data_IF_912368189707
#
_entry.id   IF_912368189707
#
_cell.length_a   1.000
_cell.length_b   1.000
_cell.length_c   1.000
_cell.angle_alpha   90.00
_cell.angle_beta   90.00
_cell.angle_gamma   90.00
#
_symmetry.space_group_name_H-M   'P 1'
#
loop_
_entity.id
_entity.type
_entity.pdbx_description
1 polymer ?
#
# COMPACT_ATOMS: atom_id res chain seq x y z
N UNK A 1 -8.39 84.15 29.86
CA UNK A 1 -10.00 84.86 29.37
C UNK A 1 -10.20 83.46 28.71
N UNK A 2 -11.49 82.68 29.48
CA UNK A 2 -12.66 82.67 29.32
C UNK A 2 -13.12 81.94 28.23
N UNK A 3 -13.90 81.04 28.42
CA UNK A 3 -14.80 80.43 27.83
C UNK A 3 -15.54 79.08 27.74
N UNK A 4 -15.95 78.32 28.79
CA UNK A 4 -17.37 78.03 28.46
C UNK A 4 -17.51 76.60 27.81
N UNK A 5 -17.70 75.82 28.47
CA UNK A 5 -19.03 74.61 28.47
C UNK A 5 -20.05 74.95 27.94
N UNK A 6 -20.27 73.32 27.02
CA UNK A 6 -21.32 72.96 26.91
C UNK A 6 -21.67 71.44 26.87
N UNK A 7 -21.94 71.14 27.68
CA UNK A 7 -22.69 69.60 27.84
C UNK A 7 -23.77 69.49 26.96
N UNK A 8 -23.84 68.11 26.54
CA UNK A 8 -24.89 67.41 25.63
C UNK A 8 -24.92 66.06 25.91
N UNK A 9 -25.75 65.52 26.92
CA UNK A 9 -26.22 64.34 27.17
C UNK A 9 -26.69 63.43 25.64
N UNK A 10 -26.52 62.51 25.49
CA UNK A 10 -26.76 61.61 24.41
C UNK A 10 -27.07 60.01 24.91
N UNK A 11 -28.20 59.73 24.93
CA UNK A 11 -29.09 58.32 25.66
C UNK A 11 -27.75 57.30 24.97
N UNK A 12 -27.28 56.03 25.49
CA UNK A 12 -26.65 54.71 25.86
C UNK A 12 -28.14 53.98 24.54
N UNK A 13 -28.15 53.81 23.85
CA UNK A 13 -29.29 52.93 23.63
C UNK A 13 -28.39 51.11 23.66
N UNK A 14 -28.45 50.14 24.86
CA UNK A 14 -27.83 48.89 24.45
C UNK A 14 -28.46 48.22 23.80
N UNK A 15 -28.16 47.51 22.42
CA UNK A 15 -28.60 46.89 21.81
C UNK A 15 -27.49 45.49 22.07
N UNK A 16 -28.05 44.28 22.73
CA UNK A 16 -27.82 43.39 23.21
C UNK A 16 -28.10 42.45 22.06
N UNK A 17 -26.48 42.50 21.12
CA UNK A 17 -26.78 41.18 20.13
C UNK A 17 -26.39 39.72 20.88
N UNK A 18 -27.12 38.86 20.81
CA UNK A 18 -27.16 37.89 21.06
C UNK A 18 -26.13 37.10 20.22
N UNK A 19 -25.48 37.03 20.09
CA UNK A 19 -24.12 35.65 19.15
C UNK A 19 -24.41 34.67 19.20
N UNK A 20 -25.31 33.67 18.91
CA UNK A 20 -25.43 32.61 18.99
C UNK A 20 -24.32 32.09 17.86
N UNK A 21 -23.67 31.43 19.02
CA UNK A 21 -22.15 30.38 18.23
C UNK A 21 -22.98 28.73 17.34
N UNK A 22 -23.24 29.31 16.77
CA UNK A 22 -23.41 28.32 15.42
C UNK A 22 -22.32 27.70 15.44
N UNK A 23 -21.77 26.80 15.55
CA UNK A 23 -20.79 25.79 14.55
C UNK A 23 -20.58 26.26 13.18
N UNK A 24 -19.67 26.58 12.63
CA UNK A 24 -19.05 26.75 11.22
C UNK A 24 -20.14 25.40 10.56
N UNK A 25 -21.34 25.55 9.64
CA UNK A 25 -21.03 23.97 8.95
C UNK A 25 -20.11 24.10 8.19
N UNK A 26 -19.49 22.48 8.07
CA UNK A 26 -18.32 22.16 7.30
C UNK A 26 -18.79 22.78 5.96
N UNK A 27 -17.58 23.60 5.23
CA UNK A 27 -18.07 23.84 3.95
C UNK A 27 -17.73 22.58 3.04
N UNK A 28 -18.88 22.70 2.19
CA UNK A 28 -18.62 21.53 1.38
C UNK A 28 -17.03 21.80 0.39
N UNK A 29 -16.78 20.42 0.88
CA UNK A 29 -15.36 19.84 0.18
C UNK A 29 -15.38 20.21 -1.19
N UNK A 30 -15.13 21.19 -1.91
CA UNK A 30 -15.02 20.96 -3.33
C UNK A 30 -14.32 19.68 -3.83
N UNK A 31 -15.16 19.45 -4.27
CA UNK A 31 -14.50 17.95 -5.37
C UNK A 31 -13.16 18.46 -6.12
N UNK A 32 -11.97 17.97 -6.26
CA UNK A 32 -10.58 18.07 -6.82
C UNK A 32 -10.95 18.20 -8.19
N UNK A 33 -10.24 19.11 -9.08
CA UNK A 33 -10.73 19.23 -10.46
C UNK A 33 -10.29 17.92 -11.29
N UNK A 34 -8.88 17.56 -10.47
CA UNK A 34 -8.37 16.67 -10.94
C UNK A 34 -7.70 15.82 -9.98
N UNK A 35 -8.46 14.30 -9.75
CA UNK A 35 -8.09 12.95 -9.23
C UNK A 35 -6.57 12.44 -9.89
N UNK A 36 -5.77 12.82 -8.54
CA UNK A 36 -4.19 12.27 -8.57
C UNK A 36 -4.44 10.67 -8.21
N UNK A 37 -3.99 9.76 -9.06
CA UNK A 37 -4.10 8.39 -8.85
C UNK A 37 -2.95 7.74 -8.92
N UNK A 38 -2.18 7.64 -7.36
CA UNK A 38 -1.01 7.05 -6.76
C UNK A 38 -0.71 5.46 -7.82
N UNK A 39 0.28 5.38 -8.11
CA UNK A 39 0.78 3.85 -8.53
C UNK A 39 2.27 3.67 -7.55
N UNK A 40 2.04 2.61 -6.91
CA UNK A 40 3.09 1.69 -5.92
C UNK A 40 4.45 1.77 -6.68
N UNK A 41 5.44 2.19 -6.16
CA UNK A 41 6.56 1.94 -7.03
C UNK A 41 7.74 0.70 -7.15
N UNK A 42 6.49 -0.36 -6.84
CA UNK A 42 7.40 -1.53 -7.14
C UNK A 42 8.34 -1.97 -8.32
N UNK A 43 8.09 -1.37 -9.17
CA UNK A 43 8.82 -1.42 -10.44
C UNK A 43 9.11 0.12 -10.79
N UNK A 44 10.23 0.27 -12.38
CA UNK A 44 10.30 1.37 -12.59
C UNK A 44 9.33 2.46 -13.21
N UNK A 45 9.25 3.34 -12.77
CA UNK A 45 8.22 4.43 -13.19
C UNK A 45 7.84 4.60 -14.81
N UNK A 46 8.75 4.13 -15.67
CA UNK A 46 8.17 4.17 -17.30
C UNK A 46 7.48 2.69 -17.19
N UNK A 47 7.65 1.57 -16.80
CA UNK A 47 6.88 0.51 -16.71
C UNK A 47 5.79 0.27 -16.08
N UNK A 48 5.57 0.85 -15.10
CA UNK A 48 4.63 1.41 -14.30
C UNK A 48 3.73 2.32 -14.80
N UNK A 49 4.00 3.47 -16.05
CA UNK A 49 3.06 4.26 -16.84
C UNK A 49 2.93 3.60 -17.55
N UNK A 50 3.68 2.25 -18.39
CA UNK A 50 2.88 1.81 -19.61
C UNK A 50 1.72 0.94 -19.33
N UNK A 51 1.78 0.34 -18.17
CA UNK A 51 0.98 -1.01 -17.78
C UNK A 51 -0.38 -0.04 -17.40
N UNK A 52 -0.61 1.24 -16.06
CA UNK A 52 -1.65 1.56 -15.87
C UNK A 52 -1.61 3.16 -16.77
N UNK A 53 -1.51 3.41 -17.76
CA UNK A 53 -1.72 4.51 -18.20
C UNK A 53 -2.86 4.04 -19.20
N UNK A 54 -3.19 2.87 -19.65
CA UNK A 54 -4.63 2.19 -20.75
C UNK A 54 -5.87 2.28 -19.30
N UNK A 55 -5.40 1.60 -18.28
CA UNK A 55 -6.51 1.84 -17.67
C UNK A 55 -6.84 2.71 -17.09
N UNK A 56 -6.04 3.83 -16.70
CA UNK A 56 -6.42 5.17 -16.08
C UNK A 56 -7.34 6.48 -17.32
N UNK A 57 -7.02 5.80 -18.51
CA UNK A 57 -7.25 6.39 -19.48
C UNK A 57 -8.97 6.11 -20.00
N UNK A 58 -8.90 4.90 -19.80
CA UNK A 58 -10.70 4.36 -19.74
C UNK A 58 -10.86 4.67 -18.61
N UNK A 59 -10.86 4.46 -17.28
CA UNK A 59 -11.11 5.32 -16.10
C UNK A 59 -11.93 6.92 -16.58
N UNK A 60 -10.75 7.72 -17.18
CA UNK A 60 -11.23 9.10 -17.73
C UNK A 60 -12.45 8.93 -18.69
N UNK A 61 -12.19 8.22 -19.43
CA UNK A 61 -13.18 8.03 -20.19
C UNK A 61 -14.70 7.49 -20.20
N UNK A 62 -14.63 6.67 -19.36
CA UNK A 62 -15.99 6.01 -18.69
C UNK A 62 -16.89 6.38 -17.40
N UNK A 63 -15.79 7.48 -16.92
CA UNK A 63 -16.13 8.60 -15.26
C UNK A 63 -17.16 9.32 -15.55
N UNK A 64 -15.42 10.37 -16.60
CA UNK A 64 -15.91 12.27 -17.18
C UNK A 64 -15.15 12.75 -16.10
N UNK A 65 -13.84 11.51 -15.39
CA UNK A 65 -13.15 12.53 -14.19
C UNK A 65 -12.07 12.39 -14.63
N UNK A 66 -10.98 13.91 -14.15
CA UNK A 66 -10.21 13.84 -14.86
C UNK A 66 -8.89 13.15 -14.20
N UNK A 67 -8.15 12.28 -14.26
CA UNK A 67 -7.26 11.55 -13.82
C UNK A 67 -5.85 11.99 -14.06
N UNK A 68 -5.05 11.99 -13.44
CA UNK A 68 -3.59 12.42 -13.37
C UNK A 68 -2.60 11.26 -12.49
N UNK A 69 -1.58 10.27 -12.97
CA UNK A 69 -1.19 9.09 -12.80
C UNK A 69 -0.12 9.75 -11.93
N UNK A 70 0.19 9.52 -10.30
CA UNK A 70 0.91 10.12 -9.46
C UNK A 70 2.31 9.29 -9.05
N UNK A 71 3.37 9.29 -8.88
CA UNK A 71 4.19 8.44 -8.96
C UNK A 71 5.61 9.25 -7.48
N UNK A 72 5.63 8.15 -6.67
CA UNK A 72 6.69 8.82 -5.58
C UNK A 72 7.88 7.68 -5.62
N UNK A 73 8.88 8.65 -5.14
CA UNK A 73 10.13 7.75 -5.21
C UNK A 73 10.33 6.38 -4.07
N UNK A 74 9.20 6.57 -3.38
CA UNK A 74 9.07 5.13 -2.29
C UNK A 74 7.56 5.11 -1.71
N UNK A 75 7.46 4.09 -0.87
CA UNK A 75 6.20 4.01 0.09
C UNK A 75 6.12 4.64 0.36
N UNK A 76 6.79 5.14 1.32
CA UNK A 76 6.56 6.28 2.64
C UNK A 76 5.81 7.25 1.88
N UNK A 77 6.77 7.77 0.95
CA UNK A 77 6.29 9.18 0.40
C UNK A 77 4.60 9.00 -0.36
N UNK A 78 4.62 7.95 -0.96
CA UNK A 78 2.97 7.44 -1.47
C UNK A 78 2.41 8.01 -0.19
N UNK A 79 2.02 7.13 0.56
CA UNK A 79 1.77 7.49 1.78
C UNK A 79 1.11 8.87 2.44
N UNK A 80 2.51 9.83 2.70
CA UNK A 80 2.57 10.88 2.49
C UNK A 80 1.32 11.51 1.87
N UNK A 81 1.65 11.23 0.49
CA UNK A 81 1.09 12.15 -0.46
C UNK A 81 -0.19 11.52 -0.42
N UNK A 82 -0.95 11.08 0.32
CA UNK A 82 -2.36 10.34 0.25
C UNK A 82 -2.94 11.28 1.97
N UNK A 83 -2.07 11.12 2.87
CA UNK A 83 -2.10 11.83 4.05
C UNK A 83 -2.01 13.28 3.69
N UNK A 84 -1.53 13.91 2.79
CA UNK A 84 -1.54 15.46 2.77
C UNK A 84 -2.47 16.10 1.39
N UNK A 85 -3.50 15.12 1.08
CA UNK A 85 -4.14 15.13 0.00
C UNK A 85 -3.53 15.39 -1.63
N UNK A 86 -2.58 15.23 -1.55
CA UNK A 86 -1.84 15.32 -2.83
C UNK A 86 -2.58 14.40 -3.67
N UNK A 87 -2.77 13.20 -3.30
CA UNK A 87 -3.64 11.79 -3.83
C UNK A 87 -4.73 11.47 -3.12
N UNK A 88 -5.61 11.50 -4.58
CA UNK A 88 -7.09 11.27 -4.06
C UNK A 88 -7.45 9.15 -3.65
N UNK A 89 -6.50 8.64 -4.61
CA UNK A 89 -7.07 7.63 -5.39
C UNK A 89 -6.04 6.70 -5.73
N UNK A 90 -5.52 5.49 -5.13
CA UNK A 90 -4.45 4.94 -5.95
C UNK A 90 -4.58 3.33 -5.58
N UNK A 91 -3.06 2.58 -5.89
CA UNK A 91 -2.87 1.50 -6.19
C UNK A 91 -1.88 1.17 -5.03
N UNK A 92 -2.35 0.47 -3.90
CA UNK A 92 -0.77 0.14 -3.03
C UNK A 92 -0.98 -1.82 -2.47
N UNK A 93 -0.02 -2.19 -2.32
CA UNK A 93 0.37 -3.04 -1.32
C UNK A 93 -0.26 -3.19 -0.04
N UNK A 94 -0.65 -4.52 0.53
CA UNK A 94 -1.76 -4.53 1.63
C UNK A 94 -1.43 -3.91 2.69
N UNK A 95 0.02 -3.68 3.25
CA UNK A 95 0.94 -2.99 3.85
C UNK A 95 1.12 -1.69 3.87
N UNK A 96 1.48 -1.06 3.17
CA UNK A 96 0.88 0.39 2.89
C UNK A 96 -0.81 1.15 2.92
N UNK A 97 -1.01 -0.12 2.00
CA UNK A 97 -2.83 -0.02 2.50
C UNK A 97 -3.38 0.43 3.77
N UNK A 98 -3.01 -0.62 4.75
CA UNK A 98 -3.12 -0.82 6.20
C UNK A 98 -2.72 0.73 7.01
N UNK A 99 -1.17 1.29 6.03
CA UNK A 99 -0.97 2.34 6.88
C UNK A 99 -1.70 3.73 6.42
N UNK A 100 -1.81 3.67 5.20
CA UNK A 100 -2.93 4.58 4.82
C UNK A 100 -4.46 4.85 5.45
N UNK A 101 -4.80 3.54 5.91
CA UNK A 101 -6.09 3.41 6.54
C UNK A 101 -6.27 4.36 7.55
N UNK A 102 -4.83 4.09 8.42
CA UNK A 102 -4.50 4.20 9.84
C UNK A 102 -4.15 5.95 10.05
N UNK A 103 -3.69 6.43 9.31
CA UNK A 103 -2.93 7.67 9.17
C UNK A 103 -2.96 8.62 7.83
N UNK A 104 -3.49 7.86 6.56
CA UNK A 104 -4.09 9.21 5.93
C UNK A 104 -5.34 9.33 5.14
N UNK A 105 -6.30 9.26 6.44
CA UNK A 105 -7.79 9.55 6.45
C UNK A 105 -8.42 8.50 4.87
N UNK A 106 -7.35 7.07 4.41
CA UNK A 106 -7.98 6.96 3.62
C UNK A 106 -8.99 5.18 3.90
N UNK A 107 -9.55 4.57 3.08
CA UNK A 107 -10.70 3.60 2.79
C UNK A 107 -10.13 2.69 1.54
N UNK A 108 -10.23 1.66 2.05
CA UNK A 108 -10.74 0.33 0.84
C UNK A 108 -11.78 0.79 -0.13
N UNK A 109 -11.51 0.82 -1.16
CA UNK A 109 -12.38 0.86 -2.35
C UNK A 109 -12.89 -0.61 -2.70
N UNK A 110 -11.42 -1.38 -3.35
CA UNK A 110 -11.31 -2.87 -3.70
C UNK A 110 -10.39 -3.05 -3.72
N UNK A 111 -10.06 -4.80 -4.06
CA UNK A 111 -9.05 -5.58 -3.94
C UNK A 111 -9.23 -6.40 -5.35
N UNK A 112 -7.36 -6.21 -5.65
CA UNK A 112 -6.93 -6.81 -7.27
C UNK A 112 -7.47 -8.46 -7.26
N UNK A 113 -7.76 -8.89 -8.30
CA UNK A 113 -8.13 -10.20 -8.23
C UNK A 113 -6.56 -10.59 -9.08
N UNK A 114 -5.63 -11.39 -8.96
CA UNK A 114 -4.83 -11.72 -9.29
C UNK A 114 -4.90 -12.26 -10.92
N UNK A 115 -4.22 -12.58 -12.15
CA UNK A 115 -4.41 -13.01 -13.44
C UNK A 115 -5.01 -14.69 -13.30
N UNK A 116 -4.41 -15.72 -11.95
CA UNK A 116 -4.60 -16.76 -11.86
C UNK A 116 -6.53 -16.88 -11.02
N UNK A 117 -7.00 -15.77 -10.53
CA UNK A 117 -8.49 -15.52 -10.23
C UNK A 117 -8.59 -15.82 -8.57
N UNK A 118 -6.93 -15.82 -8.03
CA UNK A 118 -6.99 -15.89 -6.63
C UNK A 118 -6.72 -14.14 -6.66
N UNK A 119 -7.40 -14.06 -5.02
CA UNK A 119 -6.65 -12.61 -4.21
C UNK A 119 -5.74 -12.27 -3.35
N UNK A 120 -5.05 -13.31 -3.25
CA UNK A 120 -3.17 -13.50 -2.77
C UNK A 120 -2.34 -13.56 -3.86
N UNK A 121 -1.51 -13.26 -3.45
CA UNK A 121 0.29 -13.55 -3.99
C UNK A 121 0.96 -13.89 -2.79
N UNK A 122 2.21 -14.34 -2.85
CA UNK A 122 3.41 -14.80 -2.18
C UNK A 122 4.40 -14.10 -2.22
N UNK A 123 5.54 -13.51 -1.09
CA UNK A 123 6.89 -13.04 -0.63
C UNK A 123 7.40 -14.02 -1.38
N UNK A 124 8.74 -14.04 -2.02
CA UNK A 124 9.93 -15.25 -2.23
C UNK A 124 10.95 -14.06 -1.85
N UNK A 125 12.07 -15.11 -1.65
CA UNK A 125 13.51 -14.98 -1.09
C UNK A 125 14.04 -15.69 -2.96
N UNK A 126 15.08 -14.58 -3.39
CA UNK A 126 15.67 -15.32 -4.84
C UNK A 126 16.84 -15.28 -4.66
N UNK A 127 17.49 -16.07 -5.63
CA UNK A 127 18.87 -16.37 -5.66
C UNK A 127 19.45 -16.47 -6.92
N UNK A 128 20.75 -16.61 -7.54
CA UNK A 128 20.90 -16.81 -8.98
C UNK A 128 20.63 -18.08 -9.20
N UNK A 129 20.62 -18.31 -10.31
CA UNK A 129 20.08 -19.74 -10.58
C UNK A 129 21.54 -20.77 -10.77
N UNK A 130 21.75 -21.73 -10.21
CA UNK A 130 22.93 -22.49 -10.17
C UNK A 130 24.22 -21.83 -8.79
N UNK A 131 23.53 -20.65 -8.00
CA UNK A 131 24.30 -20.83 -7.19
C UNK A 131 24.80 -21.13 -6.04
N UNK A 132 24.08 -22.53 -5.82
CA UNK A 132 24.07 -23.50 -5.01
C UNK A 132 23.69 -23.15 -3.52
N UNK A 133 23.08 -21.95 -3.42
CA UNK A 133 22.85 -21.04 -2.18
C UNK A 133 21.23 -21.66 -1.67
N UNK A 134 20.77 -21.91 -0.45
CA UNK A 134 19.69 -22.90 0.25
C UNK A 134 19.62 -21.50 0.68
N UNK A 135 17.97 -21.53 1.10
CA UNK A 135 17.27 -21.03 2.86
C UNK A 135 18.18 -20.99 4.12
N UNK A 136 18.69 -22.64 3.95
CA UNK A 136 19.55 -22.94 5.19
C UNK A 136 20.97 -22.40 5.24
N UNK A 137 21.18 -21.95 4.52
CA UNK A 137 22.40 -21.76 4.18
C UNK A 137 22.99 -20.28 4.56
N UNK A 138 21.34 -19.07 3.98
CA UNK A 138 21.18 -18.22 4.23
C UNK A 138 20.41 -17.82 5.64
N UNK A 139 20.03 -18.79 6.69
CA UNK A 139 19.58 -19.42 7.73
C UNK A 139 21.00 -18.75 9.02
N UNK A 140 22.23 -19.52 8.50
CA UNK A 140 23.24 -19.58 9.26
C UNK A 140 24.09 -18.29 9.20
N UNK A 141 23.65 -17.27 8.69
CA UNK A 141 24.40 -15.83 8.97
C UNK A 141 25.61 -15.84 8.31
N UNK A 142 26.58 -15.10 8.95
CA UNK A 142 28.08 -14.81 9.42
C UNK A 142 28.37 -14.00 8.46
N UNK A 143 27.17 -12.94 7.60
CA UNK A 143 28.17 -12.20 6.92
C UNK A 143 28.28 -12.20 5.63
N UNK A 144 28.04 -13.34 5.16
CA UNK A 144 28.34 -13.91 3.79
C UNK A 144 27.91 -13.46 2.67
N UNK A 145 26.68 -12.77 2.70
CA UNK A 145 26.10 -12.73 1.62
C UNK A 145 25.68 -11.22 1.18
N UNK A 146 25.69 -10.49 0.72
CA UNK A 146 25.11 -9.56 -0.05
C UNK A 146 23.59 -9.25 -0.51
N UNK A 147 22.94 -8.75 0.47
CA UNK A 147 21.40 -9.02 0.60
C UNK A 147 20.56 -7.81 0.01
N UNK A 148 19.51 -8.05 -0.74
CA UNK A 148 18.16 -7.29 -1.10
C UNK A 148 17.14 -7.49 -0.78
N UNK A 149 16.86 -5.97 0.44
CA UNK A 149 15.17 -5.99 0.73
C UNK A 149 14.73 -4.95 0.02
N UNK A 150 13.64 -5.44 0.06
CA UNK A 150 11.90 -4.41 -0.53
C UNK A 150 12.30 -3.17 0.52
N UNK A 151 11.44 -2.23 -0.31
CA UNK A 151 11.24 -0.92 0.36
C UNK A 151 10.37 -1.09 1.82
N UNK A 152 11.11 -0.33 3.24
CA UNK A 152 10.37 -0.75 4.17
C UNK A 152 9.00 -1.13 4.60
N UNK A 153 8.39 0.06 3.46
CA UNK A 153 6.73 -0.40 3.71
C UNK A 153 6.23 -1.25 2.40
N UNK A 154 6.94 -2.48 2.00
CA UNK A 154 6.78 -3.52 1.12
C UNK A 154 5.82 -4.54 1.83
N UNK A 155 5.19 -5.32 1.87
CA UNK A 155 4.76 -6.14 2.16
C UNK A 155 5.30 -7.19 1.95
N UNK A 156 5.54 -7.71 0.59
CA UNK A 156 6.60 -9.25 0.49
C UNK A 156 7.57 -8.59 0.39
N UNK A 157 8.38 -7.38 0.20
CA UNK A 157 9.59 -7.52 0.14
C UNK A 157 10.38 -7.01 1.65
N UNK A 158 9.50 -6.90 2.56
CA UNK A 158 9.94 -6.82 4.05
C UNK A 158 9.34 -7.44 5.36
N UNK A 159 7.68 -6.70 5.25
CA UNK A 159 7.14 -7.51 6.12
C UNK A 159 6.68 -8.85 5.71
N UNK A 160 6.88 -9.86 5.27
CA UNK A 160 6.47 -11.04 5.63
C UNK A 160 7.64 -12.08 5.21
N UNK A 161 8.88 -11.49 5.04
CA UNK A 161 10.43 -12.00 5.05
C UNK A 161 10.77 -11.90 6.82
N UNK A 162 10.93 -10.61 7.35
CA UNK A 162 10.66 -10.65 8.34
C UNK A 162 10.06 -11.34 9.23
N UNK A 163 8.19 -11.35 9.15
CA UNK A 163 7.93 -12.34 9.59
C UNK A 163 7.71 -13.81 10.09
N UNK A 164 8.35 -14.41 8.16
CA UNK A 164 7.80 -16.03 8.46
C UNK A 164 9.15 -16.46 8.75
N UNK A 165 10.43 -15.71 7.65
CA UNK A 165 11.60 -16.33 8.00
C UNK A 165 13.27 -15.84 8.61
N UNK A 166 12.88 -14.57 9.30
CA UNK A 166 13.55 -14.01 10.04
C UNK A 166 13.56 -13.77 11.51
N UNK A 167 12.38 -13.44 11.50
CA UNK A 167 12.00 -13.01 13.14
C UNK A 167 11.65 -13.81 13.73
N UNK A 168 11.43 -15.47 13.39
CA UNK A 168 10.81 -16.63 14.43
C UNK A 168 12.35 -17.33 14.86
N UNK A 169 13.60 -17.01 14.13
CA UNK A 169 14.85 -17.44 14.27
C UNK A 169 15.95 -16.15 14.82
N UNK A 170 15.45 -15.23 15.53
CA UNK A 170 16.11 -14.11 16.14
C UNK A 170 16.61 -13.42 14.88
N UNK A 171 16.81 -13.54 13.74
CA UNK A 171 17.62 -12.77 12.76
C UNK A 171 17.70 -11.17 12.48
N UNK A 172 18.40 -10.58 12.63
CA UNK A 172 18.44 -9.36 12.06
C UNK A 172 19.17 -9.12 11.11
N UNK A 173 18.34 -9.17 9.76
CA UNK A 173 19.71 -9.01 8.26
C UNK A 173 20.63 -8.28 8.20
N UNK A 174 20.38 -6.89 9.42
CA UNK A 174 21.39 -5.95 8.90
C UNK A 174 22.77 -6.59 9.94
N UNK A 175 22.34 -7.55 10.88
CA UNK A 175 23.41 -8.04 11.48
C UNK A 175 24.20 -9.74 10.69
N UNK A 176 23.09 -10.02 9.98
CA UNK A 176 23.05 -12.03 9.57
C UNK A 176 23.60 -11.53 8.17
N UNK A 177 23.69 -10.47 7.43
CA UNK A 177 24.21 -10.76 6.41
C UNK A 177 25.54 -9.54 5.94
N UNK A 178 26.26 -9.75 4.84
CA UNK A 178 27.75 -8.85 4.99
C UNK A 178 26.90 -7.23 4.34
N UNK A 179 26.24 -7.44 3.34
CA UNK A 179 25.57 -6.16 3.18
C UNK A 179 23.85 -5.95 3.08
N UNK A 180 23.07 -5.18 3.51
CA UNK A 180 21.91 -4.97 3.11
C UNK A 180 21.15 -3.62 2.14
N UNK A 181 20.44 -4.12 1.70
CA UNK A 181 20.43 -2.88 0.50
C UNK A 181 18.70 -3.21 0.26
N UNK A 182 17.85 -1.52 0.20
CA UNK A 182 16.67 -1.76 -0.10
C UNK A 182 16.31 -1.22 -1.41
N UNK A 183 15.49 -1.86 -2.63
CA UNK A 183 15.48 -1.44 -3.30
C UNK A 183 14.11 -1.95 -3.83
N UNK A 184 13.62 -1.46 -5.38
CA UNK A 184 12.29 -2.09 -5.39
C UNK A 184 12.40 -3.64 -6.06
N UNK A 185 11.59 -4.33 -6.84
CA UNK A 185 11.34 -5.56 -7.01
C UNK A 185 11.77 -5.99 -8.18
N UNK A 186 11.86 -5.24 -9.16
CA UNK A 186 12.38 -5.19 -10.32
C UNK A 186 14.22 -4.54 -9.88
N UNK A 187 14.65 -4.08 -9.20
CA UNK A 187 15.79 -3.54 -9.24
C UNK A 187 16.97 -4.82 -8.18
N UNK A 188 15.94 -5.31 -7.38
CA UNK A 188 16.37 -6.49 -6.77
C UNK A 188 16.37 -8.03 -7.39
N UNK A 189 15.67 -7.92 -8.61
CA UNK A 189 15.91 -9.08 -9.74
C UNK A 189 16.38 -9.04 -10.49
N UNK A 190 16.75 -7.79 -11.03
CA UNK A 190 18.27 -7.97 -11.74
C UNK A 190 19.14 -7.35 -11.19
N UNK A 191 20.01 -7.28 -9.68
CA UNK A 191 21.03 -7.32 -8.79
C UNK A 191 21.49 -8.78 -8.47
N UNK A 192 20.23 -9.41 -8.64
CA UNK A 192 20.43 -11.05 -8.33
C UNK A 192 20.55 -11.39 -9.32
N UNK A 193 20.00 -11.14 -10.73
CA UNK A 193 20.29 -12.25 -11.83
C UNK A 193 21.74 -11.88 -12.61
N UNK A 194 22.48 -10.42 -12.53
CA UNK A 194 23.75 -10.58 -12.94
C UNK A 194 24.77 -10.45 -11.81
N UNK A 195 24.33 -11.40 -10.30
CA UNK A 195 25.36 -11.30 -9.69
C UNK A 195 25.56 -10.46 -8.77
N UNK A 196 25.24 -9.12 -8.79
CA UNK A 196 25.40 -8.40 -7.86
C UNK A 196 24.55 -8.36 -6.33
N UNK A 197 24.26 -8.93 -6.09
CA UNK A 197 23.19 -9.84 -4.46
C UNK A 197 23.33 -11.01 -4.69
N UNK A 198 23.67 -11.95 -3.60
CA UNK A 198 23.90 -13.35 -3.76
C UNK A 198 22.14 -13.93 -3.32
N UNK A 199 21.69 -12.91 -2.61
CA UNK A 199 19.97 -13.15 -2.19
C UNK A 199 18.97 -11.57 -2.18
N UNK A 200 17.79 -11.90 -2.52
CA UNK A 200 16.76 -10.96 -2.33
C UNK A 200 15.99 -11.58 -1.94
N UNK A 201 14.81 -10.67 -1.61
CA UNK A 201 13.57 -10.57 -1.36
C UNK A 201 12.68 -10.20 -3.06
N UNK A 202 11.70 -10.71 -3.28
CA UNK A 202 10.93 -10.66 -4.31
C UNK A 202 9.21 -11.36 -3.87
N UNK A 203 8.78 -11.26 -4.93
CA UNK A 203 7.34 -11.57 -4.91
C UNK A 203 6.40 -12.60 -6.27
N UNK A 204 5.43 -13.19 -6.30
CA UNK A 204 5.20 -13.68 -7.53
C UNK A 204 4.87 -13.19 -8.38
N UNK A 205 4.13 -12.14 -8.22
CA UNK A 205 3.59 -11.04 -9.55
C UNK A 205 4.46 -10.12 -9.78
N UNK A 206 5.70 -9.96 -9.28
CA UNK A 206 6.93 -9.10 -10.10
C UNK A 206 7.67 -10.25 -10.50
N UNK A 207 8.14 -11.78 -10.51
CA UNK A 207 8.28 -12.51 -11.42
C UNK A 207 7.84 -12.93 -12.68
N UNK A 208 6.24 -12.88 -12.56
CA UNK A 208 5.47 -12.55 -13.75
C UNK A 208 5.63 -11.66 -14.44
N UNK A 209 5.22 -10.33 -13.63
CA UNK A 209 5.60 -9.01 -14.24
C UNK A 209 7.22 -9.00 -15.44
N UNK A 210 7.86 -9.36 -14.39
CA UNK A 210 9.64 -9.44 -15.18
C UNK A 210 9.34 -10.79 -16.61
N UNK A 211 8.73 -11.73 -16.31
CA UNK A 211 8.81 -12.66 -17.22
C UNK A 211 8.02 -11.88 -18.50
N UNK A 212 7.06 -11.35 -18.05
CA UNK A 212 6.62 -11.09 -19.18
C UNK A 212 7.11 -9.68 -19.89
N UNK A 213 8.13 -8.85 -19.49
CA UNK A 213 8.84 -7.70 -20.51
C UNK A 213 10.06 -7.84 -20.58
N UNK A 214 10.74 -8.98 -19.85
CA UNK A 214 11.94 -9.78 -20.42
C UNK A 214 12.21 -11.14 -19.71
N UNK A 215 11.59 -12.26 -20.36
CA UNK A 215 12.07 -13.40 -19.74
C UNK A 215 13.35 -13.69 -19.59
N UNK A 216 14.26 -13.36 -20.62
CA UNK A 216 15.85 -13.70 -19.99
C UNK A 216 16.16 -13.10 -18.57
N UNK A 217 15.79 -12.28 -17.80
CA UNK A 217 15.69 -11.90 -16.05
C UNK A 217 15.46 -13.07 -15.39
N UNK A 218 13.79 -13.48 -15.00
CA UNK A 218 13.70 -14.18 -14.05
C UNK A 218 14.20 -15.67 -14.50
N UNK A 219 14.95 -16.39 -15.91
CA UNK A 219 15.03 -17.89 -16.02
C UNK A 219 16.64 -17.16 -15.49
N UNK A 220 17.35 -16.70 -14.97
CA UNK A 220 18.49 -16.54 -14.49
C UNK A 220 18.33 -16.59 -12.53
N UNK A 221 17.58 -16.45 -12.58
CA UNK A 221 17.31 -16.53 -10.75
C UNK A 221 16.03 -18.20 -10.28
N UNK A 222 16.67 -18.31 -8.94
CA UNK A 222 15.20 -19.73 -8.72
C UNK A 222 14.96 -19.20 -7.04
N UNK A 223 14.02 -19.25 -6.53
CA UNK A 223 13.45 -19.65 -5.34
C UNK A 223 13.77 -20.35 -4.49
N UNK A 224 13.75 -19.93 -3.35
CA UNK A 224 14.63 -20.78 -2.44
C UNK A 224 13.37 -20.68 -1.01
N UNK A 225 12.81 -19.68 -1.13
CA UNK A 225 11.66 -19.97 0.08
C UNK A 225 10.43 -19.34 -0.59
N UNK A 226 9.33 -19.47 0.05
CA UNK A 226 8.06 -18.90 -0.88
C UNK A 226 7.26 -19.14 0.87
N UNK A 227 6.24 -17.73 0.42
CA UNK A 227 5.56 -17.35 1.87
C UNK A 227 4.03 -18.57 2.06
N UNK A 228 3.89 -18.09 2.88
CA UNK A 228 2.17 -18.24 2.91
C UNK A 228 1.32 -17.50 2.20
N UNK A 229 0.02 -17.81 1.35
CA UNK A 229 -0.71 -16.40 0.94
C UNK A 229 -0.58 -15.29 1.43
N UNK A 230 -0.52 -14.02 0.92
CA UNK A 230 -0.37 -12.74 1.31
C UNK A 230 -1.36 -11.90 0.66
N UNK A 231 -2.43 -11.16 1.32
CA UNK A 231 -3.44 -10.17 0.97
C UNK A 231 -3.08 -9.47 -0.67
N UNK A 232 -3.94 -10.05 -1.66
CA UNK A 232 -3.06 -9.14 -3.11
C UNK A 232 -3.79 -7.46 -2.95
N UNK A 233 -2.95 -6.54 -3.29
CA UNK A 233 -2.71 -5.42 -3.36
C UNK A 233 -4.69 -4.42 -3.43
N UNK A 234 -4.48 -3.40 -3.14
CA UNK A 234 -5.74 -3.04 -3.24
C UNK A 234 -5.95 -1.45 -4.16
N UNK A 235 -7.69 -1.46 -4.44
CA UNK A 235 -7.57 0.26 -4.55
C UNK A 235 -7.69 1.46 -3.47
N UNK A 236 -7.32 2.10 -3.31
CA UNK A 236 -7.67 3.03 -1.76
C UNK A 236 -8.41 4.22 -2.41
N UNK A 237 -8.98 4.96 -1.62
CA UNK A 237 -9.76 6.51 -1.86
C UNK A 237 -9.43 7.36 -0.27
N UNK A 238 -9.44 8.42 -0.89
CA UNK A 238 -9.83 9.24 0.25
C UNK A 238 -10.99 8.69 1.06
N UNK A 239 -11.52 8.79 2.23
CA UNK A 239 -12.79 9.06 3.26
C UNK A 239 -13.49 10.28 2.67
N UNK A 240 -13.11 11.71 2.24
CA UNK A 240 -13.82 12.59 2.58
C UNK A 240 -14.11 12.66 0.84
N UNK A 241 -13.74 12.14 0.00
CA UNK A 241 -13.61 12.49 -1.17
C UNK A 241 -15.32 12.18 -1.63
N UNK A 242 -15.79 13.30 -2.61
CA UNK A 242 -17.51 12.82 -2.57
C UNK A 242 -18.36 11.61 -3.24
N UNK A 243 -19.00 10.88 -2.47
CA UNK A 243 -19.81 10.09 -2.42
C UNK A 243 -19.65 9.74 -3.87
N UNK A 244 -20.57 10.59 -4.71
CA UNK A 244 -20.66 10.53 -6.38
C UNK A 244 -19.29 9.83 -6.77
N UNK A 245 -17.88 10.52 -7.07
CA UNK A 245 -17.12 10.42 -7.33
C UNK A 245 -16.91 8.62 -6.67
N UNK A 246 -16.94 8.38 -5.76
CA UNK A 246 -16.66 7.14 -4.98
C UNK A 246 -17.46 6.17 -5.75
N UNK A 247 -18.92 6.39 -6.10
CA UNK A 247 -19.41 5.65 -6.26
C UNK A 247 -19.26 5.48 -7.62
N UNK A 248 -18.74 6.13 -8.56
CA UNK A 248 -18.28 6.07 -10.03
C UNK A 248 -16.90 5.29 -10.14
N UNK A 249 -16.00 5.41 -9.18
CA UNK A 249 -14.75 4.91 -9.08
C UNK A 249 -14.78 3.39 -8.66
N UNK A 250 -15.91 3.33 -7.91
CA UNK A 250 -16.37 1.89 -7.56
C UNK A 250 -17.12 1.18 -8.78
N UNK A 251 -17.73 1.43 -9.47
CA UNK A 251 -18.36 0.91 -10.71
C UNK A 251 -17.65 0.66 -11.36
N UNK A 252 -16.51 1.87 -11.69
CA UNK A 252 -15.42 1.44 -12.63
C UNK A 252 -14.72 0.35 -12.54
N UNK A 253 -13.95 0.56 -11.42
CA UNK A 253 -13.19 -0.76 -10.70
C UNK A 253 -14.12 -2.19 -10.82
N UNK A 254 -15.16 -2.46 -10.29
CA UNK A 254 -16.14 -3.50 -10.12
C UNK A 254 -16.45 -4.06 -11.38
N UNK A 255 -16.38 -3.53 -12.40
CA UNK A 255 -17.09 -3.86 -13.42
C UNK A 255 -15.94 -4.27 -14.74
N UNK A 256 -15.52 -3.48 -14.43
CA UNK A 256 -13.92 -3.57 -15.63
C UNK A 256 -13.45 -4.86 -16.13
N UNK A 257 -13.33 -4.99 -17.37
CA UNK A 257 -13.45 -6.73 -17.90
C UNK A 257 -13.88 -6.89 -17.97
N UNK A 258 -15.41 -6.99 -17.09
CA UNK A 258 -17.09 -7.96 -17.35
C UNK A 258 -17.59 -7.87 -18.67
N UNK A 259 -17.27 -6.99 -18.85
CA UNK A 259 -18.48 -6.85 -20.15
C UNK A 259 -18.05 -7.48 -21.69
N UNK A 260 -19.23 -7.98 -22.22
CA UNK A 260 -18.55 -8.89 -23.53
C UNK A 260 -18.54 -8.41 -24.25
N UNK A 261 -17.97 -8.63 -25.99
CA UNK A 261 -17.47 -7.83 -26.32
C UNK A 261 -16.12 -7.14 -26.85
N UNK A 262 -16.05 -6.37 -27.92
CA UNK A 262 -14.97 -5.71 -27.93
C UNK A 262 -14.31 -4.83 -27.17
N UNK A 263 -15.04 -3.97 -26.33
CA UNK A 263 -14.93 -3.70 -24.92
C UNK A 263 -14.38 -4.17 -24.03
N UNK A 264 -15.05 -5.70 -23.40
CA UNK A 264 -14.62 -6.07 -22.57
C UNK A 264 -13.37 -7.08 -22.77
N UNK A 265 -13.18 -7.19 -24.05
CA UNK A 265 -12.14 -7.93 -24.78
C UNK A 265 -10.72 -6.74 -24.39
N UNK A 266 -11.00 -4.98 -24.56
CA UNK A 266 -9.89 -4.18 -24.18
C UNK A 266 -9.69 -4.41 -23.02
N UNK A 267 -10.71 -4.09 -21.95
CA UNK A 267 -10.49 -4.54 -20.94
C UNK A 267 -9.76 -5.46 -20.13
N UNK A 268 -9.93 -6.70 -20.49
CA UNK A 268 -9.46 -7.92 -20.22
C UNK A 268 -7.85 -8.11 -20.47
N UNK A 269 -7.53 -7.42 -22.01
CA UNK A 269 -6.38 -7.26 -22.15
C UNK A 269 -5.64 -6.16 -21.48
N UNK A 270 -6.11 -5.17 -20.92
CA UNK A 270 -5.12 -3.86 -20.07
C UNK A 270 -4.98 -4.69 -18.69
N UNK A 271 -5.86 -5.45 -17.54
CA UNK A 271 -6.20 -5.88 -17.10
C UNK A 271 -4.73 -7.17 -16.91
N UNK A 272 -4.92 -8.02 -18.26
CA UNK A 272 -3.44 -9.37 -18.36
C UNK A 272 -1.97 -8.41 -18.31
N UNK A 273 -2.21 -7.09 -19.18
CA UNK A 273 -0.99 -6.55 -18.87
C UNK A 273 -0.67 -6.15 -17.36
N UNK A 274 -0.99 -5.70 -16.64
CA UNK A 274 -1.30 -5.61 -15.37
C UNK A 274 -0.84 -6.97 -14.25
N UNK A 275 -1.68 -8.40 -14.73
CA UNK A 275 -1.32 -9.63 -14.28
C UNK A 275 -2.72 -9.76 -13.62
N UNK A 276 -3.58 -8.78 -13.64
CA UNK A 276 -4.76 -9.17 -13.14
C UNK A 276 -6.07 -9.72 -13.74
N UNK A 277 -7.00 -10.45 -13.04
CA UNK A 277 -7.95 -10.73 -13.84
C UNK A 277 -9.13 -9.64 -13.36
N UNK A 278 -9.28 -9.10 -12.57
CA UNK A 278 -10.23 -7.76 -12.30
C UNK A 278 -9.96 -7.41 -10.79
N UNK A 279 -10.94 -6.62 -10.22
CA UNK A 279 -10.63 -5.83 -8.98
C UNK A 279 -12.07 -6.00 -8.68
N UNK A 280 -12.46 -6.56 -7.24
CA UNK A 280 -13.58 -6.90 -6.83
C UNK A 280 -13.44 -5.84 -5.21
N UNK A 281 -14.89 -5.32 -5.38
CA UNK A 281 -15.33 -4.45 -3.60
C UNK A 281 -14.55 -4.97 -2.50
N UNK A 282 -14.30 -4.25 -1.66
CA UNK A 282 -13.51 -4.73 -0.32
C UNK A 282 -13.75 -3.74 0.75
N UNK A 283 -13.68 -3.85 1.89
CA UNK A 283 -13.07 -3.22 3.07
C UNK A 283 -11.90 -3.59 3.80
N UNK A 284 -11.67 -2.17 4.64
CA UNK A 284 -10.93 -2.30 5.60
C UNK A 284 -10.15 -3.66 6.04
N UNK A 285 -11.39 -4.76 6.40
CA UNK A 285 -11.58 -5.95 7.22
C UNK A 285 -10.12 -6.79 6.03
N UNK A 286 -10.34 -6.98 5.26
CA UNK A 286 -9.14 -7.69 4.27
C UNK A 286 -7.60 -7.93 4.66
N UNK A 287 -7.30 -6.30 5.38
CA UNK A 287 -6.46 -6.07 5.70
C UNK A 287 -5.65 -6.64 6.71
N UNK A 288 -6.86 -7.33 7.64
CA UNK A 288 -6.60 -8.18 9.25
C UNK A 288 -5.02 -8.75 8.82
N UNK A 289 -5.10 -9.73 8.34
CA UNK A 289 -4.13 -10.53 8.22
C UNK A 289 -2.40 -9.33 8.19
N UNK A 290 -2.61 -8.74 7.46
CA UNK A 290 -1.45 -7.62 7.45
C UNK A 290 -0.97 -6.70 9.22
N UNK A 291 -2.74 -6.63 10.06
CA UNK A 291 -2.64 -5.91 11.22
C UNK A 291 -2.15 -7.24 11.93
N UNK A 292 -1.97 -8.53 11.98
CA UNK A 292 -1.90 -9.34 12.88
C UNK A 292 -0.01 -9.54 12.80
N UNK A 293 0.28 -9.58 11.38
CA UNK A 293 2.15 -9.64 11.06
C UNK A 293 2.70 -8.53 11.47
N UNK A 294 2.14 -7.09 11.57
CA UNK A 294 1.97 -6.01 12.13
C UNK A 294 2.65 -6.13 13.35
N UNK A 295 1.68 -6.60 14.42
CA UNK A 295 1.16 -6.69 15.63
C UNK A 295 2.39 -7.17 16.33
N UNK A 296 2.60 -8.48 15.37
CA UNK A 296 3.59 -9.60 16.13
C UNK A 296 4.85 -9.37 15.93
N UNK A 297 4.69 -8.58 14.67
CA UNK A 297 6.59 -8.44 14.08
C UNK A 297 7.04 -7.35 15.24
N UNK A 298 6.46 -6.39 15.99
CA UNK A 298 6.49 -5.02 16.64
C UNK A 298 7.00 -5.57 18.29
N UNK A 299 5.85 -6.39 18.46
CA UNK A 299 6.41 -7.56 19.75
C UNK A 299 7.49 -8.05 19.35
N UNK A 300 7.49 -8.63 18.32
CA UNK A 300 8.81 -9.65 18.40
C UNK A 300 10.17 -8.55 18.29
N UNK A 301 10.37 -7.36 17.89
CA UNK A 301 11.27 -6.22 17.76
C UNK A 301 11.09 -5.61 19.53
N UNK A 302 9.90 -5.78 20.19
CA UNK A 302 10.34 -5.02 21.48
C UNK A 302 10.66 -6.29 22.36
N UNK A 303 11.09 -7.54 22.10
CA UNK A 303 11.75 -8.54 22.83
C UNK A 303 12.91 -8.50 22.53
N UNK A 304 13.58 -8.72 21.56
CA UNK A 304 15.02 -8.14 21.19
C UNK A 304 15.75 -7.06 21.41
N UNK A 305 15.18 -6.04 21.42
CA UNK A 305 15.75 -4.88 21.85
C UNK A 305 14.56 -3.83 23.19
N UNK A 306 13.47 -4.14 23.64
CA UNK A 306 12.51 -3.34 24.80
C UNK A 306 13.31 -3.40 25.84
N UNK A 307 12.90 -2.93 27.14
CA UNK A 307 12.53 -3.22 27.99
C UNK A 307 11.76 -3.62 28.72
N UNK A 308 11.36 -4.40 29.98
CA UNK A 308 9.88 -4.69 30.03
C UNK A 308 8.26 -3.87 30.04
N UNK A 309 8.51 -2.59 30.25
CA UNK A 309 7.50 -1.87 30.08
C UNK A 309 7.59 -1.55 28.21
N UNK A 310 8.29 -1.56 27.32
CA UNK A 310 8.22 -1.74 26.15
C UNK A 310 7.74 -3.08 25.69
N UNK A 311 7.71 -3.89 25.98
CA UNK A 311 7.61 -5.57 25.61
C UNK A 311 5.96 -5.83 26.42
N UNK A 312 5.84 -4.94 27.28
CA UNK A 312 4.20 -5.64 27.36
C UNK A 312 3.39 -4.55 26.98
N UNK A 313 3.88 -3.23 26.49
CA UNK A 313 3.02 -2.46 25.79
C UNK A 313 2.41 -3.35 24.31
N UNK A 314 3.96 -4.13 23.53
CA UNK A 314 3.76 -4.46 22.32
C UNK A 314 2.60 -5.73 22.42
N UNK A 315 2.58 -6.62 23.38
CA UNK A 315 2.23 -7.57 24.07
C UNK A 315 0.67 -7.17 24.19
N UNK A 316 0.44 -6.26 25.18
CA UNK A 316 -1.17 -5.83 25.00
C UNK A 316 -1.36 -5.36 23.66
N UNK A 317 -0.53 -4.82 22.46
CA UNK A 317 -1.30 -4.03 21.40
C UNK A 317 -1.37 -5.42 20.86
N UNK A 318 -0.56 -6.55 20.99
CA UNK A 318 -0.84 -7.85 19.81
C UNK A 318 -2.04 -8.32 20.26
N UNK A 319 -2.52 -8.55 21.50
CA UNK A 319 -3.75 -9.10 22.18
C UNK A 319 -4.62 -8.73 21.22
N UNK A 320 -5.07 -6.96 21.86
CA UNK A 320 -5.97 -6.12 21.42
C UNK A 320 -6.27 -5.87 19.90
N UNK A 321 -5.09 -6.67 18.87
CA UNK A 321 -5.17 -7.08 17.63
C UNK A 321 -5.92 -7.92 17.12
N UNK A 322 -5.22 -8.83 18.31
CA UNK A 322 -6.27 -10.38 17.84
C UNK A 322 -7.14 -10.33 18.11
N UNK A 323 -8.05 -9.89 19.23
CA UNK A 323 -9.00 -9.52 19.90
C UNK A 323 -9.99 -8.74 18.82
N UNK A 324 -9.84 -7.76 17.86
CA UNK A 324 -10.15 -6.79 17.39
C UNK A 324 -10.61 -7.93 16.05
N UNK A 325 -9.44 -8.02 15.07
CA UNK A 325 -9.68 -9.36 14.20
C UNK A 325 -10.83 -10.34 14.43
N UNK A 326 -10.44 -11.31 15.57
CA UNK A 326 -11.51 -12.16 15.82
C UNK A 326 -13.10 -11.71 15.76
N UNK A 327 -13.21 -10.39 16.23
CA UNK A 327 -14.95 -9.90 16.41
C UNK A 327 -15.34 -9.56 15.34
N UNK A 328 -14.28 -9.16 14.22
CA UNK A 328 -14.86 -8.97 12.49
C UNK A 328 -15.52 -9.87 12.63
N UNK A 329 -17.03 -9.42 11.69
CA UNK A 329 -17.83 -10.17 10.69
C UNK A 329 -16.57 -10.64 9.73
N UNK A 330 -16.39 -11.80 9.38
CA UNK A 330 -15.68 -12.03 7.70
C UNK A 330 -16.46 -11.84 6.89
N UNK A 331 -16.03 -10.80 6.29
CA UNK A 331 -16.96 -10.81 4.95
C UNK A 331 -16.87 -11.84 3.85
N UNK A 332 -18.18 -12.09 3.26
CA UNK A 332 -18.39 -13.25 2.32
C UNK A 332 -16.81 -13.48 1.08
N UNK A 333 -16.69 -14.80 1.96
CA UNK A 333 -15.60 -14.97 0.93
C UNK A 333 -16.10 -14.76 -0.47
N UNK A 334 -15.71 -13.57 -1.53
CA UNK A 334 -16.09 -13.46 -3.08
C UNK A 334 -15.36 -14.75 -3.61
N UNK A 335 -16.49 -15.59 -3.63
CA UNK A 335 -16.24 -17.11 -4.09
C UNK A 335 -16.12 -17.06 -6.03
#
# INVERSE_FOLDING_TARGET
>A
MIALVRSTLAALAACALVGGCGKPAPEPTSSPEVLNFSILSAEDQQSMSNVWGPMLDDLQKQTGLKVKPFFASNYTALIEAMRFNQVQVGWFSALPSLEAVNRSNAEVLGRIVSGDGTVTYESVLIVRKGSGITLDDVLKCGKRYDFGIGDAKSTSGTLAPNYYVFSPKGIEPSECFKTVRSASHQANLGAVANGVLDVATNNTEGLLFAERENPEIPAKVQVIWTSPPLPESAILVRKELDPSIKAKLLKFFSTYGTATGAEGDHERGVLKKLTYAGIRPAGDDYLDPIRLMVASDDLSRAKRGGNGATIAAAQKAFDATKALVASRPKSPAAS
#
